data_IF_984748806532
#
_entry.id   IF_984748806532
#
_cell.length_a   1.000
_cell.length_b   1.000
_cell.length_c   1.000
_cell.angle_alpha   90.00
_cell.angle_beta   90.00
_cell.angle_gamma   90.00
#
_symmetry.space_group_name_H-M   'P 1'
#
loop_
_entity.id
_entity.type
_entity.pdbx_description
1 polymer ?
#
# COMPACT_ATOMS: atom_id res chain seq x y z
N UNK A 1 -9.27 -24.70 -9.14
CA UNK A 1 -7.38 -24.73 -9.23
C UNK A 1 -6.71 -25.44 -7.98
N UNK A 2 -5.99 -26.04 -8.72
CA UNK A 2 -5.10 -27.36 -7.70
C UNK A 2 -4.52 -26.67 -6.87
N UNK A 3 -4.18 -27.51 -5.50
CA UNK A 3 -3.22 -26.45 -4.68
C UNK A 3 -2.24 -26.01 -5.14
N UNK A 4 -1.10 -26.68 -6.14
CA UNK A 4 0.27 -26.71 -6.13
C UNK A 4 0.35 -25.28 -7.47
N UNK A 5 -0.96 -24.83 -7.95
CA UNK A 5 -1.64 -23.82 -8.61
C UNK A 5 -1.49 -23.03 -7.90
N UNK A 6 -2.06 -22.78 -6.57
CA UNK A 6 -2.22 -21.63 -5.60
C UNK A 6 -1.18 -21.64 -4.82
N UNK A 7 -0.40 -22.86 -4.46
CA UNK A 7 1.15 -22.35 -3.75
C UNK A 7 2.13 -21.26 -4.72
N UNK A 8 1.77 -21.98 -6.44
CA UNK A 8 2.61 -20.89 -6.91
C UNK A 8 2.05 -19.61 -7.23
N UNK A 9 0.39 -19.52 -7.01
CA UNK A 9 0.03 -17.65 -7.24
C UNK A 9 0.94 -17.13 -6.30
N UNK A 10 0.74 -17.45 -5.11
CA UNK A 10 0.85 -16.99 -3.69
C UNK A 10 2.76 -16.80 -3.23
N UNK A 11 3.41 -17.69 -3.40
CA UNK A 11 4.61 -18.16 -2.79
C UNK A 11 5.67 -18.69 -4.03
N UNK A 12 5.74 -18.36 -5.11
CA UNK A 12 6.33 -18.34 -6.20
C UNK A 12 7.62 -17.28 -5.79
N UNK A 13 8.72 -17.63 -5.62
CA UNK A 13 10.28 -16.81 -5.27
C UNK A 13 10.29 -16.10 -5.78
N UNK A 14 9.78 -15.71 -7.12
CA UNK A 14 10.71 -15.16 -8.39
C UNK A 14 9.67 -13.69 -8.33
N UNK A 15 8.48 -14.20 -7.82
CA UNK A 15 7.52 -12.85 -8.23
C UNK A 15 7.33 -12.38 -9.38
N UNK A 16 7.13 -13.54 -10.46
CA UNK A 16 7.32 -13.16 -12.21
C UNK A 16 5.69 -13.02 -12.30
N UNK A 17 5.38 -12.55 -13.75
CA UNK A 17 4.48 -12.25 -14.33
C UNK A 17 4.60 -13.68 -15.14
N UNK A 18 3.13 -13.95 -15.25
CA UNK A 18 2.73 -15.23 -15.91
C UNK A 18 2.91 -15.31 -17.50
N UNK A 19 3.00 -14.31 -17.97
CA UNK A 19 3.19 -14.06 -19.45
C UNK A 19 4.48 -13.54 -20.46
N UNK A 20 5.15 -12.77 -19.49
CA UNK A 20 6.81 -12.55 -19.29
C UNK A 20 7.66 -12.44 -18.76
N UNK A 21 7.44 -13.41 -17.60
CA UNK A 21 8.50 -13.28 -16.24
C UNK A 21 8.72 -12.21 -15.80
N UNK A 22 8.53 -10.57 -16.21
CA UNK A 22 8.68 -9.53 -15.54
C UNK A 22 8.54 -9.81 -13.97
N UNK A 23 9.58 -8.98 -13.15
CA UNK A 23 9.20 -9.17 -11.95
C UNK A 23 7.56 -8.49 -11.34
N UNK A 24 7.13 -8.80 -10.60
CA UNK A 24 5.39 -8.03 -10.36
C UNK A 24 4.75 -9.01 -9.21
N UNK A 25 5.23 -8.00 -7.92
CA UNK A 25 3.91 -8.66 -6.97
C UNK A 25 2.58 -8.47 -6.88
N UNK A 26 1.75 -8.10 -8.13
CA UNK A 26 0.27 -7.60 -8.34
C UNK A 26 0.18 -9.38 -8.87
N UNK A 27 -1.05 -9.68 -7.84
CA UNK A 27 -1.60 -10.49 -7.97
C UNK A 27 -3.01 -10.27 -8.40
N UNK A 28 -3.71 -10.84 -9.92
CA UNK A 28 -5.24 -10.08 -9.89
C UNK A 28 -5.71 -11.83 -9.82
N UNK A 29 -6.35 -11.86 -8.13
CA UNK A 29 -7.26 -13.57 -7.99
C UNK A 29 -8.74 -13.32 -8.69
N UNK A 30 -8.80 -12.28 -9.27
CA UNK A 30 -10.00 -12.89 -10.43
C UNK A 30 -9.71 -13.63 -11.39
N UNK A 31 -8.68 -12.97 -11.83
CA UNK A 31 -7.78 -13.51 -13.11
C UNK A 31 -6.84 -14.97 -12.93
N UNK A 32 -7.03 -15.03 -10.99
CA UNK A 32 -5.70 -16.07 -10.95
C UNK A 32 -4.67 -16.34 -11.32
N UNK A 33 -3.67 -15.01 -11.56
CA UNK A 33 -2.62 -15.05 -12.55
C UNK A 33 -1.68 -13.51 -11.77
N UNK A 34 -0.43 -13.87 -11.90
CA UNK A 34 0.49 -12.78 -11.69
C UNK A 34 0.45 -11.64 -12.86
N UNK A 35 0.32 -10.63 -13.00
CA UNK A 35 0.37 -10.06 -14.34
C UNK A 35 1.08 -8.64 -13.87
N UNK A 36 1.99 -8.11 -14.76
CA UNK A 36 2.98 -6.96 -14.71
C UNK A 36 1.86 -5.66 -15.12
N UNK A 37 2.30 -4.36 -15.10
CA UNK A 37 1.52 -3.29 -15.87
C UNK A 37 1.31 -3.30 -16.99
N UNK A 38 2.71 -4.39 -17.82
CA UNK A 38 2.53 -4.28 -19.17
C UNK A 38 1.56 -5.38 -19.85
N UNK A 39 1.28 -6.45 -18.98
CA UNK A 39 0.81 -7.74 -19.89
C UNK A 39 -0.89 -7.59 -19.47
N UNK A 40 -1.53 -6.32 -18.23
CA UNK A 40 -2.49 -6.00 -18.02
C UNK A 40 -3.11 -4.80 -18.32
N UNK A 41 -2.30 -4.58 -19.74
CA UNK A 41 -2.91 -3.12 -20.81
C UNK A 41 -3.10 -4.37 -22.02
N UNK A 42 -2.87 -5.27 -22.11
CA UNK A 42 -3.20 -6.67 -23.36
C UNK A 42 -4.54 -6.94 -22.59
N UNK A 43 -5.01 -7.00 -21.28
CA UNK A 43 -6.53 -7.04 -21.32
C UNK A 43 -7.45 -6.85 -22.60
N UNK A 44 -8.17 -7.55 -23.01
CA UNK A 44 -9.47 -7.07 -23.36
C UNK A 44 -10.14 -6.53 -22.33
N UNK A 45 -10.94 -5.24 -22.53
CA UNK A 45 -11.72 -4.18 -21.69
C UNK A 45 -13.46 -4.72 -22.94
N UNK A 46 -14.70 -5.38 -21.94
CA UNK A 46 -15.85 -5.35 -22.19
C UNK A 46 -16.41 -4.52 -21.26
N UNK A 47 -17.57 -3.89 -21.91
CA UNK A 47 -19.12 -3.49 -21.29
C UNK A 47 -19.83 -4.20 -21.12
N UNK A 48 -20.67 -4.64 -20.30
CA UNK A 48 -22.01 -5.45 -20.43
C UNK A 48 -22.75 -5.30 -20.87
N UNK A 49 -23.21 -3.87 -20.65
CA UNK A 49 -24.25 -2.99 -21.66
C UNK A 49 -23.76 -2.35 -23.11
N UNK A 50 -23.06 -2.88 -23.41
CA UNK A 50 -22.75 -2.89 -25.00
C UNK A 50 -23.42 -3.83 -25.98
N UNK A 51 -23.77 -3.79 -26.97
CA UNK A 51 -24.92 -4.52 -27.46
C UNK A 51 -24.25 -5.00 -28.39
N UNK A 52 -22.94 -4.58 -29.36
CA UNK A 52 -21.94 -5.29 -30.24
C UNK A 52 -20.31 -5.49 -29.41
N UNK A 53 -19.77 -6.52 -29.25
CA UNK A 53 -18.70 -6.80 -29.09
C UNK A 53 -18.23 -6.55 -30.69
N UNK A 54 -17.81 -5.64 -30.66
CA UNK A 54 -16.42 -5.60 -31.78
C UNK A 54 -15.08 -6.19 -31.99
N UNK A 55 -15.68 -7.12 -31.37
CA UNK A 55 -14.20 -7.83 -30.57
C UNK A 55 -14.45 -9.39 -31.46
N UNK A 56 -15.36 -9.84 -32.45
CA UNK A 56 -15.54 -11.13 -32.75
C UNK A 56 -15.80 -11.76 -32.00
N UNK A 57 -16.00 -11.71 -30.56
CA UNK A 57 -16.68 -13.06 -29.68
C UNK A 57 -18.29 -13.02 -29.37
N UNK A 58 -18.94 -14.07 -28.88
CA UNK A 58 -19.92 -14.16 -28.11
C UNK A 58 -20.40 -13.49 -27.37
N UNK A 59 -21.52 -12.50 -26.86
CA UNK A 59 -21.71 -11.79 -25.67
C UNK A 59 -21.74 -12.26 -24.55
N UNK A 60 -22.32 -13.81 -24.95
CA UNK A 60 -22.71 -14.85 -23.91
C UNK A 60 -21.18 -15.67 -23.40
N UNK A 61 -20.54 -15.60 -24.14
CA UNK A 61 -19.01 -16.30 -23.73
C UNK A 61 -18.41 -15.10 -22.65
N UNK A 62 -18.38 -13.63 -22.34
CA UNK A 62 -17.57 -13.36 -21.34
C UNK A 62 -18.60 -13.54 -19.70
N UNK A 63 -19.84 -14.12 -19.82
CA UNK A 63 -20.32 -14.01 -18.44
C UNK A 63 -19.70 -15.77 -18.21
N UNK A 64 -18.55 -16.57 -18.98
CA UNK A 64 -18.30 -18.26 -19.11
C UNK A 64 -16.72 -17.80 -18.47
N UNK A 65 -15.98 -16.57 -18.37
CA UNK A 65 -15.23 -16.14 -18.50
C UNK A 65 -14.54 -15.11 -17.13
N UNK A 66 -13.92 -15.49 -16.13
CA UNK A 66 -13.66 -14.46 -14.95
C UNK A 66 -12.92 -13.41 -15.52
N UNK A 67 -13.24 -12.58 -14.92
CA UNK A 67 -12.73 -11.00 -15.58
C UNK A 67 -12.42 -10.14 -13.94
N UNK A 68 -11.52 -9.26 -14.10
CA UNK A 68 -11.26 -8.00 -12.93
C UNK A 68 -11.90 -6.92 -13.47
N UNK A 69 -12.15 -6.18 -12.84
CA UNK A 69 -12.97 -4.61 -12.45
C UNK A 69 -11.99 -3.64 -12.49
N UNK A 70 -10.66 -4.11 -12.41
CA UNK A 70 -9.56 -3.64 -12.08
C UNK A 70 -8.25 -2.97 -13.44
N UNK A 71 -9.73 -2.22 -14.29
CA UNK A 71 -9.08 -1.22 -15.27
C UNK A 71 -7.72 -0.15 -14.86
N UNK A 72 -6.62 0.25 -15.01
CA UNK A 72 -5.65 0.88 -14.20
C UNK A 72 -6.80 2.31 -14.03
N UNK A 73 -6.02 2.93 -12.74
CA UNK A 73 -6.35 4.22 -12.55
C UNK A 73 -7.23 5.35 -13.30
N UNK A 74 -8.11 5.22 -14.21
CA UNK A 74 -8.60 6.76 -14.46
C UNK A 74 -9.81 7.38 -13.69
N UNK A 75 -9.41 8.20 -12.70
CA UNK A 75 -10.31 9.68 -12.40
C UNK A 75 -12.23 8.99 -12.36
N UNK A 76 -12.75 8.59 -11.21
CA UNK A 76 -13.81 9.00 -10.52
C UNK A 76 -14.74 8.21 -12.03
N UNK A 77 -15.12 8.10 -13.49
CA UNK A 77 -16.15 7.72 -14.34
C UNK A 77 -16.50 6.37 -14.26
N UNK A 78 -17.51 6.15 -13.26
CA UNK A 78 -18.33 5.03 -13.20
C UNK A 78 -18.68 4.42 -14.34
N UNK A 79 -18.47 3.57 -15.36
CA UNK A 79 -18.25 2.70 -16.16
C UNK A 79 -17.66 1.35 -15.21
N UNK A 80 -18.11 0.43 -15.43
CA UNK A 80 -17.81 -0.70 -14.85
C UNK A 80 -17.23 -1.50 -16.21
N UNK A 81 -16.31 -1.33 -16.49
CA UNK A 81 -15.63 -2.34 -17.31
C UNK A 81 -14.71 -3.44 -16.77
N UNK A 82 -15.34 -4.60 -17.49
CA UNK A 82 -14.93 -5.68 -16.98
C UNK A 82 -13.42 -5.54 -18.11
N UNK A 83 -12.61 -6.58 -17.83
CA UNK A 83 -11.21 -6.82 -18.20
C UNK A 83 -11.04 -8.07 -18.45
N UNK A 84 -10.82 -9.01 -19.39
CA UNK A 84 -11.03 -10.04 -19.67
C UNK A 84 -9.24 -10.66 -20.28
N UNK A 85 -8.85 -11.76 -19.90
CA UNK A 85 -7.78 -12.42 -20.30
C UNK A 85 -8.09 -13.01 -21.81
N UNK A 86 -7.02 -12.30 -22.91
CA UNK A 86 -7.59 -12.81 -24.29
C UNK A 86 -7.74 -14.27 -24.47
N UNK A 87 -6.49 -14.93 -24.24
CA UNK A 87 -6.34 -16.64 -24.29
C UNK A 87 -7.46 -17.41 -23.33
N UNK A 88 -7.88 -17.05 -22.58
CA UNK A 88 -9.17 -17.50 -21.71
C UNK A 88 -10.43 -17.36 -22.65
N UNK A 89 -10.70 -16.20 -23.20
CA UNK A 89 -12.05 -15.82 -23.79
C UNK A 89 -11.56 -16.99 -25.18
N UNK A 90 -10.61 -17.06 -26.26
CA UNK A 90 -10.58 -17.85 -27.32
C UNK A 90 -11.05 -19.02 -26.58
N UNK A 91 -10.07 -19.89 -25.91
CA UNK A 91 -10.28 -21.12 -25.18
C UNK A 91 -11.41 -21.36 -24.59
N UNK A 92 -12.08 -20.60 -23.86
CA UNK A 92 -13.63 -20.79 -24.44
C UNK A 92 -14.16 -20.89 -25.03
N UNK A 93 -14.10 -19.61 -26.85
CA UNK A 93 -15.16 -20.18 -27.21
C UNK A 93 -15.14 -21.05 -28.11
N UNK A 94 -13.87 -21.50 -28.43
CA UNK A 94 -13.10 -23.48 -29.06
C UNK A 94 -13.99 -24.22 -27.93
N UNK A 95 -14.48 -24.13 -26.57
CA UNK A 95 -14.96 -25.16 -25.92
C UNK A 95 -16.31 -25.18 -26.50
N UNK A 96 -16.88 -23.90 -26.05
CA UNK A 96 -18.41 -24.12 -26.47
C UNK A 96 -18.54 -24.31 -27.51
N UNK A 97 -18.22 -23.74 -29.23
CA UNK A 97 -18.11 -24.23 -30.56
C UNK A 97 -18.23 -25.58 -30.02
N UNK A 98 -17.61 -26.43 -29.99
CA UNK A 98 -17.52 -27.97 -29.81
C UNK A 98 -18.53 -28.32 -29.13
N UNK A 99 -18.99 -28.20 -27.79
CA UNK A 99 -19.90 -28.46 -27.53
C UNK A 99 -21.45 -28.03 -28.01
N UNK A 100 -21.85 -26.80 -28.42
CA UNK A 100 -22.85 -26.61 -29.89
C UNK A 100 -22.61 -28.11 -30.90
N UNK A 101 -22.11 -28.57 -30.81
CA UNK A 101 -21.86 -29.29 -32.57
C UNK A 101 -22.40 -30.96 -31.42
N UNK A 102 -22.49 -31.17 -30.36
CA UNK A 102 -22.87 -32.56 -30.04
C UNK A 102 -24.51 -32.29 -29.24
N UNK A 103 -24.84 -31.87 -28.26
CA UNK A 103 -26.57 -31.69 -27.94
C UNK A 103 -26.15 -30.85 -27.05
N UNK A 104 -27.99 -30.43 -27.36
CA UNK A 104 -28.43 -28.90 -26.72
C UNK A 104 -28.08 -29.00 -25.22
N UNK A 105 -28.50 -30.18 -24.93
CA UNK A 105 -29.10 -30.70 -23.41
C UNK A 105 -27.05 -30.33 -22.47
N UNK A 106 -26.24 -31.13 -23.05
CA UNK A 106 -24.97 -31.15 -23.00
C UNK A 106 -24.53 -29.29 -22.55
N UNK A 107 -24.43 -28.86 -23.52
CA UNK A 107 -23.82 -27.50 -23.97
C UNK A 107 -24.97 -26.19 -22.58
N UNK A 108 -26.70 -26.84 -22.43
CA UNK A 108 -27.05 -25.81 -21.43
C UNK A 108 -26.26 -26.17 -20.19
N UNK A 109 -26.15 -27.76 -19.84
CA UNK A 109 -25.75 -28.04 -18.53
C UNK A 109 -24.47 -27.28 -18.21
N UNK A 110 -23.23 -27.17 -19.17
CA UNK A 110 -22.05 -26.90 -18.85
C UNK A 110 -22.23 -25.06 -18.95
N UNK A 111 -22.94 -24.49 -19.60
CA UNK A 111 -23.23 -23.03 -19.23
C UNK A 111 -24.11 -22.57 -17.95
N UNK A 112 -24.54 -23.57 -17.36
CA UNK A 112 -25.20 -23.11 -16.09
C UNK A 112 -23.88 -23.90 -15.17
N UNK A 113 -23.09 -24.71 -15.44
CA UNK A 113 -22.23 -24.74 -14.13
C UNK A 113 -21.04 -24.03 -13.98
N UNK A 114 -20.63 -23.48 -15.37
CA UNK A 114 -19.56 -22.70 -15.37
C UNK A 114 -19.70 -21.27 -15.47
N UNK A 115 -21.20 -20.51 -15.62
CA UNK A 115 -21.50 -19.25 -14.91
C UNK A 115 -21.30 -19.65 -13.44
N UNK A 116 -21.82 -20.67 -12.30
CA UNK A 116 -21.91 -20.75 -11.23
C UNK A 116 -20.30 -20.80 -10.78
N UNK A 117 -19.13 -21.89 -11.24
CA UNK A 117 -18.46 -21.32 -11.17
C UNK A 117 -17.47 -20.59 -11.59
N UNK A 118 -17.97 -19.66 -12.36
CA UNK A 118 -17.02 -18.10 -12.45
C UNK A 118 -17.72 -16.81 -11.45
N UNK A 119 -18.97 -17.18 -10.97
CA UNK A 119 -19.93 -16.22 -10.13
C UNK A 119 -18.70 -16.93 -8.94
N UNK A 120 -18.26 -18.27 -8.21
CA UNK A 120 -17.58 -18.42 -7.03
C UNK A 120 -16.16 -17.69 -7.11
N UNK A 121 -15.75 -18.21 -8.41
CA UNK A 121 -14.53 -17.33 -8.42
C UNK A 121 -14.51 -15.86 -8.48
N UNK A 122 -15.56 -14.66 -8.67
CA UNK A 122 -15.18 -13.75 -8.65
C UNK A 122 -15.21 -12.98 -7.04
N UNK A 123 -17.10 -14.06 -6.36
CA UNK A 123 -16.41 -13.46 -5.18
C UNK A 123 -15.91 -14.45 -4.19
N UNK A 124 -14.71 -15.13 -4.03
CA UNK A 124 -13.82 -15.40 -3.76
C UNK A 124 -12.58 -14.63 -3.66
N UNK A 125 -12.43 -14.25 -5.13
CA UNK A 125 -11.56 -12.93 -5.47
C UNK A 125 -11.60 -12.08 -4.58
N UNK A 126 -12.86 -11.63 -3.97
CA UNK A 126 -12.67 -9.94 -3.16
C UNK A 126 -11.76 -10.72 -1.88
N UNK A 127 -12.46 -12.06 -0.99
CA UNK A 127 -12.31 -12.07 0.14
C UNK A 127 -10.53 -12.50 0.05
N UNK A 128 -9.63 -13.10 -0.98
CA UNK A 128 -8.86 -13.45 -1.33
C UNK A 128 -7.79 -12.38 -1.64
N UNK A 129 -8.36 -10.85 -2.48
CA UNK A 129 -7.57 -9.91 -2.00
C UNK A 129 -7.50 -9.14 -1.37
N UNK A 130 -8.82 -8.88 -0.37
CA UNK A 130 -8.87 -8.00 0.64
C UNK A 130 -7.68 -8.70 2.07
N UNK A 131 -7.83 -10.30 2.08
CA UNK A 131 -6.80 -11.29 2.98
C UNK A 131 -5.91 -10.77 2.52
N UNK A 132 -5.30 -10.40 1.68
CA UNK A 132 -4.26 -10.36 0.73
C UNK A 132 -3.07 -8.84 0.71
N UNK A 133 -4.00 -7.95 0.93
CA UNK A 133 -3.87 -6.47 1.65
C UNK A 133 -3.76 -6.36 3.01
N UNK A 134 -4.70 -7.06 3.77
CA UNK A 134 -4.27 -7.17 5.12
C UNK A 134 -3.08 -7.88 5.93
N UNK A 135 -2.64 -8.84 5.14
CA UNK A 135 -1.39 -9.66 5.78
C UNK A 135 -0.37 -8.44 5.26
N UNK A 136 -0.26 -7.89 4.11
CA UNK A 136 0.58 -7.17 3.72
C UNK A 136 0.58 -5.48 5.04
N UNK A 137 -0.75 -5.22 5.10
CA UNK A 137 -0.65 -4.22 6.43
C UNK A 137 -0.41 -4.84 8.08
N UNK A 138 -0.59 -5.81 7.88
CA UNK A 138 0.12 -6.42 9.40
C UNK A 138 1.39 -6.35 9.52
N UNK A 139 2.24 -7.10 8.18
CA UNK A 139 3.17 -6.91 8.37
C UNK A 139 3.92 -5.81 8.51
N UNK A 140 3.46 -4.76 7.95
CA UNK A 140 3.98 -3.34 7.85
C UNK A 140 4.47 -3.03 9.05
N UNK A 141 3.13 -3.00 10.03
CA UNK A 141 2.82 -2.42 11.46
C UNK A 141 3.62 -2.99 11.78
N UNK A 142 4.28 -4.79 12.16
CA UNK A 142 4.79 -5.23 12.57
C UNK A 142 5.85 -5.37 12.22
N UNK A 143 6.80 -4.86 11.40
CA UNK A 143 7.82 -4.05 10.60
C UNK A 143 8.38 -2.52 11.15
N UNK A 144 7.09 -1.59 11.83
CA UNK A 144 7.38 -0.74 11.75
C UNK A 144 7.42 -0.78 13.73
N UNK A 145 6.76 -1.33 14.50
CA UNK A 145 7.23 -1.71 15.46
C UNK A 145 8.60 -2.28 15.93
N UNK A 146 9.29 -3.29 15.15
CA UNK A 146 10.40 -3.55 15.37
C UNK A 146 11.57 -2.00 14.86
N UNK A 147 11.49 -1.61 14.24
CA UNK A 147 12.13 -0.58 13.80
C UNK A 147 11.81 0.46 14.83
N UNK A 148 10.75 0.68 15.87
CA UNK A 148 10.72 1.40 16.92
C UNK A 148 11.73 1.05 17.58
N UNK A 149 11.66 -0.23 18.35
CA UNK A 149 12.01 -1.13 19.39
C UNK A 149 13.68 -0.97 18.95
N UNK A 150 14.21 -1.20 17.90
CA UNK A 150 15.90 -1.35 17.70
C UNK A 150 15.96 0.18 17.69
N UNK A 151 15.08 1.34 17.34
CA UNK A 151 15.58 2.91 17.45
C UNK A 151 15.91 3.10 18.87
N UNK A 152 14.78 2.81 19.73
CA UNK A 152 15.03 2.55 21.01
C UNK A 152 16.39 2.21 22.19
N UNK A 153 16.52 0.76 20.96
CA UNK A 153 18.15 0.44 22.13
C UNK A 153 19.16 1.53 21.89
N UNK A 154 18.80 1.72 20.25
CA UNK A 154 20.36 2.91 20.06
C UNK A 154 20.14 3.47 20.93
N UNK A 155 19.02 4.40 21.16
CA UNK A 155 18.84 5.51 21.65
C UNK A 155 19.49 4.95 23.71
N UNK A 156 19.31 4.20 24.19
CA UNK A 156 19.85 3.55 25.39
C UNK A 156 21.06 3.56 25.39
N UNK A 157 21.30 2.68 24.16
CA UNK A 157 22.76 2.78 24.26
C UNK A 157 23.82 4.05 23.85
N UNK A 158 23.41 4.76 23.15
CA UNK A 158 24.00 6.23 23.04
C UNK A 158 23.80 6.82 24.65
N UNK A 159 22.40 6.69 25.07
CA UNK A 159 22.63 7.78 26.73
C UNK A 159 23.48 7.12 27.38
N UNK A 160 23.65 5.39 27.89
CA UNK A 160 24.85 4.66 28.54
C UNK A 160 26.42 5.22 28.35
N UNK A 161 26.77 5.54 26.33
CA UNK A 161 27.83 6.14 26.47
C UNK A 161 27.76 7.67 26.27
N UNK A 162 26.90 8.39 27.09
CA UNK A 162 26.80 9.88 27.69
C UNK A 162 26.14 11.00 26.84
N UNK A 163 25.54 10.36 26.31
CA UNK A 163 25.13 11.28 25.28
C UNK A 163 23.75 12.02 25.55
N UNK A 164 22.74 13.29 25.80
CA UNK A 164 21.90 13.19 26.12
C UNK A 164 20.28 12.86 25.44
N UNK A 165 19.50 12.55 25.73
CA UNK A 165 18.41 11.86 25.24
C UNK A 165 17.28 12.95 24.17
N UNK A 166 17.56 14.20 24.40
CA UNK A 166 17.31 15.39 23.69
C UNK A 166 18.23 15.51 22.40
N UNK A 167 18.95 15.66 22.32
CA UNK A 167 19.92 15.45 21.49
C UNK A 167 20.02 14.47 20.73
N UNK A 168 19.28 13.34 20.66
CA UNK A 168 19.11 11.88 19.79
C UNK A 168 17.96 11.96 19.31
N UNK A 169 17.60 12.37 18.04
CA UNK A 169 16.50 12.54 17.62
C UNK A 169 16.41 11.73 15.94
N UNK A 170 15.70 10.87 15.62
CA UNK A 170 15.46 10.23 14.60
C UNK A 170 16.12 10.64 13.01
N UNK A 171 15.53 12.39 12.96
CA UNK A 171 15.62 13.13 11.69
C UNK A 171 16.95 13.17 11.66
N UNK A 172 18.14 13.56 12.96
CA UNK A 172 19.87 13.07 12.64
C UNK A 172 20.30 12.29 12.21
N UNK A 173 19.76 10.56 12.00
CA UNK A 173 20.26 9.71 11.26
C UNK A 173 19.05 9.03 10.36
N UNK A 174 18.04 9.76 9.72
CA UNK A 174 17.59 9.67 8.62
C UNK A 174 18.75 8.85 7.24
N UNK A 175 20.08 9.32 7.28
CA UNK A 175 20.63 8.78 6.32
C UNK A 175 21.31 7.57 6.57
N UNK A 176 21.32 7.21 7.71
CA UNK A 176 22.08 5.78 8.14
C UNK A 176 20.94 4.88 8.01
N UNK A 177 21.08 3.51 7.10
CA UNK A 177 20.47 2.53 7.36
C UNK A 177 20.75 1.57 8.00
N UNK A 178 21.30 1.91 9.37
CA UNK A 178 21.98 0.94 9.90
C UNK A 178 20.90 1.23 11.23
N UNK A 179 20.25 2.58 11.39
CA UNK A 179 19.08 2.49 12.01
C UNK A 179 18.19 2.36 11.88
N UNK A 180 17.46 2.58 10.86
CA UNK A 180 16.23 1.77 10.35
C UNK A 180 15.80 0.59 9.77
N UNK A 181 16.97 -0.12 10.15
CA UNK A 181 16.68 -2.13 10.20
C UNK A 181 15.54 -2.55 10.79
N UNK A 182 14.59 -3.56 10.08
CA UNK A 182 13.38 -4.30 10.96
C UNK A 182 14.25 -5.41 11.88
N UNK A 183 15.25 -5.84 11.54
CA UNK A 183 16.82 -6.56 12.41
C UNK A 183 16.60 -6.52 13.95
N UNK A 184 17.00 -6.78 14.81
CA UNK A 184 17.13 -6.95 16.12
C UNK A 184 18.47 -6.45 15.81
N UNK A 185 18.89 -5.08 16.88
CA UNK A 185 20.02 -4.83 17.09
C UNK A 185 20.99 -5.84 17.69
N UNK A 186 22.01 -6.25 17.27
CA UNK A 186 23.04 -7.05 17.82
C UNK A 186 23.95 -6.44 18.17
N UNK A 187 25.24 -7.15 19.21
CA UNK A 187 26.00 -6.02 19.10
C UNK A 187 27.30 -5.83 18.43
N UNK A 188 27.27 -7.32 17.13
CA UNK A 188 28.04 -6.64 16.40
C UNK A 188 27.40 -5.29 15.26
N UNK A 189 26.09 -5.78 15.06
CA UNK A 189 25.31 -4.56 14.30
C UNK A 189 25.33 -3.21 14.61
N UNK A 190 25.97 -3.02 16.34
CA UNK A 190 25.63 -1.86 16.86
C UNK A 190 26.98 -1.89 16.59
N UNK A 191 28.02 -1.88 16.66
CA UNK A 191 29.32 -1.96 16.65
C UNK A 191 29.63 -0.91 15.04
N UNK A 192 29.11 -1.76 14.36
CA UNK A 192 29.24 -1.30 12.97
C UNK A 192 28.86 0.02 12.66
N UNK A 193 27.37 0.38 13.60
CA UNK A 193 27.36 1.87 13.75
C UNK A 193 27.20 2.78 14.65
N UNK A 194 27.94 2.52 15.51
CA UNK A 194 27.96 2.77 16.60
C UNK A 194 28.64 4.47 16.21
N UNK A 195 30.27 4.56 16.02
CA UNK A 195 31.41 4.98 15.61
C UNK A 195 31.03 6.43 14.46
N UNK A 196 29.81 6.07 13.80
CA UNK A 196 29.19 7.08 12.78
C UNK A 196 28.21 7.79 13.60
N UNK A 197 27.25 7.24 14.09
CA UNK A 197 26.30 7.92 15.15
C UNK A 197 26.58 8.89 16.37
N UNK A 198 27.62 7.85 17.08
CA UNK A 198 28.81 9.40 17.72
C UNK A 198 29.40 10.31 16.75
N UNK A 199 30.25 10.21 15.97
CA UNK A 199 30.72 11.53 15.06
C UNK A 199 29.51 12.07 14.49
N UNK A 200 27.81 11.85 14.34
CA UNK A 200 26.72 12.84 13.93
C UNK A 200 26.46 13.30 15.21
N UNK A 201 26.21 13.11 16.34
CA UNK A 201 26.03 13.62 17.15
C UNK A 201 26.67 14.61 17.58
N UNK A 202 28.12 14.44 17.79
CA UNK A 202 29.59 15.46 18.34
C UNK A 202 29.51 16.47 17.15
N UNK A 203 29.05 16.21 15.84
CA UNK A 203 29.08 17.39 14.99
C UNK A 203 28.27 18.02 14.78
N UNK A 204 26.87 17.86 15.44
CA UNK A 204 25.59 18.98 15.97
C UNK A 204 25.92 19.49 17.59
N UNK A 205 26.24 18.90 18.24
CA UNK A 205 26.68 19.28 19.25
C UNK A 205 27.63 21.16 19.05
N UNK A 206 28.97 20.33 18.61
CA UNK A 206 29.65 21.31 18.03
C UNK A 206 28.98 22.22 17.18
N UNK A 207 28.07 22.25 16.57
CA UNK A 207 27.20 23.47 15.50
C UNK A 207 26.58 24.20 16.83
N UNK A 208 25.72 23.21 17.57
CA UNK A 208 24.88 23.93 18.39
C UNK A 208 25.60 25.34 19.51
N UNK A 209 26.81 24.57 19.88
CA UNK A 209 27.75 25.35 20.64
C UNK A 209 28.29 26.90 19.96
N UNK A 210 28.62 26.78 18.69
CA UNK A 210 29.02 27.77 17.92
C UNK A 210 27.98 28.63 17.43
N UNK A 211 26.89 28.13 17.31
CA UNK A 211 25.72 28.87 17.10
C UNK A 211 25.39 29.68 18.85
N UNK A 212 25.01 28.86 19.83
CA UNK A 212 25.37 29.96 20.87
C UNK A 212 26.29 30.87 21.15
N UNK A 213 27.39 30.91 20.42
CA UNK A 213 28.37 31.48 20.70
C UNK A 213 28.18 32.89 19.93
N UNK A 214 27.65 32.61 18.42
CA UNK A 214 27.49 33.72 17.82
C UNK A 214 26.15 34.90 18.41
N UNK A 215 25.18 34.02 19.26
CA UNK A 215 23.79 34.81 19.74
C UNK A 215 24.67 35.44 21.00
N UNK A 216 25.60 34.72 21.67
CA UNK A 216 25.92 35.42 22.61
C UNK A 216 27.13 36.86 22.49
N UNK A 217 27.74 36.58 21.29
CA UNK A 217 28.28 37.73 21.06
C UNK A 217 28.15 38.71 20.32
N UNK A 218 26.62 38.57 19.56
CA UNK A 218 26.00 39.46 19.32
C UNK A 218 25.17 40.58 20.52
N UNK A 219 24.69 39.74 21.33
CA UNK A 219 24.16 40.36 22.77
C UNK A 219 25.24 40.82 23.25
N UNK A 220 26.32 41.35 23.38
CA UNK A 220 27.42 41.82 23.97
C UNK A 220 28.38 43.02 22.82
N UNK A 221 27.70 43.24 21.56
CA UNK A 221 28.05 44.20 20.85
C UNK A 221 27.09 44.93 20.56
N UNK A 222 25.81 44.82 20.51
CA UNK A 222 24.58 45.77 20.68
C UNK A 222 24.37 47.01 22.10
N UNK A 223 24.88 47.88 21.90
CA UNK A 223 24.86 48.53 23.03
C UNK A 223 23.75 48.87 22.98
N UNK A 224 23.34 48.78 24.40
CA UNK A 224 21.48 49.45 24.83
C UNK A 224 21.04 50.46 23.95
N UNK A 225 20.58 50.31 23.11
CA UNK A 225 19.72 51.40 22.14
C UNK A 225 18.53 51.67 23.23
N UNK A 226 18.46 52.75 24.19
CA UNK A 226 17.65 53.02 24.90
C UNK A 226 16.00 52.45 24.22
N UNK A 227 15.39 51.90 25.43
CA UNK A 227 13.93 50.99 25.09
C UNK A 227 13.02 52.59 25.21
N UNK A 228 13.53 53.96 24.85
CA UNK A 228 12.98 55.52 24.56
C UNK A 228 12.14 55.58 23.61
N UNK A 229 12.46 54.66 22.15
CA UNK A 229 11.94 55.40 20.87
C UNK A 229 11.08 54.51 20.45
N UNK A 230 10.15 54.02 21.14
CA UNK A 230 9.00 53.24 20.69
C UNK A 230 7.54 53.96 21.52
N UNK A 231 7.31 54.95 21.42
CA UNK A 231 5.87 55.41 21.55
C UNK A 231 5.74 56.29 20.49
N UNK A 232 5.61 56.14 19.73
CA UNK A 232 4.13 56.53 18.54
C UNK A 232 3.20 55.67 17.78
N UNK A 233 2.20 55.32 17.87
CA UNK A 233 1.32 55.37 17.49
C UNK A 233 1.31 55.57 15.87
N UNK A 234 0.38 54.35 15.75
CA UNK A 234 -0.94 54.83 14.32
C UNK A 234 -1.49 53.35 14.20
N UNK A 235 -2.66 53.59 14.02
CA UNK A 235 -3.79 52.55 13.95
C UNK A 235 -3.92 52.16 12.59
N UNK A 236 -3.57 50.45 12.36
CA UNK A 236 -5.23 50.77 11.34
C UNK A 236 -4.70 48.62 11.70
N UNK A 237 -6.43 48.34 12.49
CA UNK A 237 -6.68 47.79 12.02
C UNK A 237 -7.72 47.36 11.01
N UNK A 238 -6.69 45.90 10.01
CA UNK A 238 -8.03 45.66 8.68
C UNK A 238 -8.28 44.36 9.32
N UNK A 239 -9.91 44.08 9.36
CA UNK A 239 -10.34 43.21 10.30
C UNK A 239 -10.06 42.23 8.98
N UNK A 240 -9.84 40.47 9.84
CA UNK A 240 -9.97 39.39 9.05
C UNK A 240 -11.18 38.65 9.96
N UNK A 241 -11.84 38.35 9.19
CA UNK A 241 -13.46 37.77 9.85
C UNK A 241 -12.72 35.96 9.31
N UNK A 242 -12.29 34.80 10.46
CA UNK A 242 -12.15 33.97 9.98
C UNK A 242 -14.19 32.88 9.39
N UNK A 243 -14.55 32.50 8.13
CA UNK A 243 -15.14 31.97 7.98
C UNK A 243 -15.86 30.10 8.67
N UNK A 244 -16.46 30.73 9.99
CA UNK A 244 -17.28 29.54 10.15
C UNK A 244 -17.35 28.00 9.56
N UNK A 245 -17.13 27.15 9.86
CA UNK A 245 -17.99 26.26 9.64
C UNK A 245 -17.95 24.99 10.25
N UNK A 246 -18.48 24.81 11.14
CA UNK A 246 -19.12 23.67 12.15
C UNK A 246 -20.41 22.89 11.07
N UNK A 247 -20.25 21.11 10.91
CA UNK A 247 -20.95 20.37 11.44
C UNK A 247 -20.88 18.78 10.71
N UNK A 248 -20.60 18.41 11.99
CA UNK A 248 -21.34 16.90 11.46
C UNK A 248 -19.60 16.22 11.02
N UNK A 249 -19.71 14.83 11.52
CA UNK A 249 -20.79 13.73 11.85
C UNK A 249 -19.77 12.62 12.87
N UNK A 250 -20.25 12.86 14.02
CA UNK A 250 -19.72 11.25 14.65
C UNK A 250 -21.27 10.05 14.79
N UNK A 251 -20.29 9.15 14.26
CA UNK A 251 -20.82 7.82 14.47
C UNK A 251 -19.85 6.96 15.24
N UNK A 252 -20.96 6.91 16.27
CA UNK A 252 -20.65 5.94 17.41
C UNK A 252 -21.07 4.69 16.33
N UNK A 253 -20.33 3.91 16.53
CA UNK A 253 -20.87 2.35 16.43
C UNK A 253 -20.58 1.18 17.47
N UNK A 254 -21.88 0.84 18.04
CA UNK A 254 -21.93 -0.06 19.13
C UNK A 254 -21.09 -1.29 18.99
N UNK A 255 -20.39 -2.06 20.24
CA UNK A 255 -20.17 -3.72 19.96
C UNK A 255 -21.27 -4.05 20.58
N UNK A 256 -21.23 -5.55 19.92
CA UNK A 256 -22.12 -6.98 19.92
C UNK A 256 -21.41 -7.66 18.76
N UNK A 257 -22.05 -9.25 18.40
CA UNK A 257 -21.96 -9.64 19.91
C UNK A 257 -21.42 -11.18 18.97
N UNK A 258 -20.46 -12.18 20.28
CA UNK A 258 -20.53 -13.85 19.60
C UNK A 258 -21.15 -14.18 18.75
N UNK A 259 -20.32 -15.28 17.58
CA UNK A 259 -21.09 -16.79 17.54
C UNK A 259 -20.29 -17.29 17.32
N UNK A 260 -20.20 -18.39 18.39
CA UNK A 260 -19.61 -20.00 18.28
C UNK A 260 -20.96 -20.82 18.15
N UNK A 261 -20.79 -21.94 17.22
CA UNK A 261 -21.08 -22.86 17.39
C UNK A 261 -20.93 -23.91 16.22
N UNK A 262 -19.95 -24.57 16.47
CA UNK A 262 -19.69 -26.36 16.51
C UNK A 262 -20.49 -26.92 15.58
N UNK A 263 -19.60 -27.66 15.14
CA UNK A 263 -19.57 -28.59 13.75
C UNK A 263 -18.29 -29.30 13.69
N UNK A 264 -17.92 -30.06 13.93
CA UNK A 264 -17.79 -31.39 14.61
C UNK A 264 -16.83 -31.70 15.79
#
# INVERSE_FOLDING_TARGET
>A
MAEPAWANLLYTPNETCFECDTKTKYIDFALRRRLCLGCRKDLIRFKPKDKRTGLGFNKNLFDLVPYTETGGSYSGRSGSYQSYWRPDLEAMQIKVDRLQQKSREEYNDFLKTRTLEVADILDSAKDLQSWHINKKRVKDVADERRRDDRYNDIVERLVAAGYRRDEITRRLFSDEKGVEGVTRLTDEAWANIELKLKEILDFNRAERIKGRRRVHTMSHIMPSCDRSCLFRSSSSRANFSPPDNASSVLRQHPTSLIYRSSLT
#
